data_IF_256987498405
#
_entry.id   IF_256987498405
#
_cell.length_a   1.000
_cell.length_b   1.000
_cell.length_c   1.000
_cell.angle_alpha   90.00
_cell.angle_beta   90.00
_cell.angle_gamma   90.00
#
_symmetry.space_group_name_H-M   'P 1'
#
loop_
_entity.id
_entity.type
_entity.pdbx_description
1 polymer ?
#
# COMPACT_ATOMS: atom_id res chain seq x y z
N UNK A 1 6.58 10.75 12.50
CA UNK A 1 7.57 10.89 11.22
C UNK A 1 6.82 12.53 10.55
N UNK A 2 7.94 12.91 9.51
CA UNK A 2 7.03 14.13 9.29
C UNK A 2 7.16 13.74 7.60
N UNK A 3 6.78 13.95 6.73
CA UNK A 3 6.55 13.40 5.26
C UNK A 3 6.85 15.07 4.45
N UNK A 4 7.84 15.20 3.63
CA UNK A 4 7.86 16.61 2.60
C UNK A 4 7.69 16.15 1.40
N UNK A 5 6.24 16.52 1.56
CA UNK A 5 5.96 16.21 -0.19
C UNK A 5 6.30 17.04 -1.16
N UNK A 6 7.38 17.50 -1.24
CA UNK A 6 8.11 18.76 -1.87
C UNK A 6 9.37 17.98 -2.32
N UNK A 7 10.26 17.23 -1.79
CA UNK A 7 11.46 16.67 -1.57
C UNK A 7 11.08 15.19 -2.07
N UNK A 8 9.80 14.47 -1.60
CA UNK A 8 9.28 13.07 -1.49
C UNK A 8 10.57 12.50 -0.44
N UNK A 9 10.45 13.09 0.53
CA UNK A 9 11.44 12.34 1.56
C UNK A 9 10.62 12.48 3.07
N UNK A 10 11.80 11.95 3.95
CA UNK A 10 11.28 12.27 5.56
C UNK A 10 12.01 13.93 6.00
N UNK A 11 11.20 14.73 6.97
CA UNK A 11 11.32 15.99 7.61
C UNK A 11 11.93 15.72 8.59
N UNK A 12 13.38 15.03 8.46
CA UNK A 12 13.90 14.12 9.82
C UNK A 12 14.10 15.89 10.96
N UNK A 13 14.01 16.76 10.69
CA UNK A 13 14.58 18.55 11.47
C UNK A 13 13.33 18.43 11.93
N UNK A 14 12.42 18.77 11.29
CA UNK A 14 10.52 18.85 12.15
C UNK A 14 9.95 17.63 12.55
N UNK A 15 10.33 16.83 13.57
CA UNK A 15 9.85 15.35 13.84
C UNK A 15 8.80 16.01 14.59
N UNK A 16 7.16 15.60 14.59
CA UNK A 16 6.44 15.17 14.95
C UNK A 16 6.20 15.05 16.53
N UNK A 17 6.09 15.47 17.47
CA UNK A 17 6.19 15.84 19.16
C UNK A 17 5.09 15.27 19.63
N UNK A 18 4.49 14.31 20.46
CA UNK A 18 3.38 13.65 21.06
C UNK A 18 3.61 13.93 22.43
N UNK A 19 2.87 14.67 23.18
CA UNK A 19 2.28 14.48 24.38
C UNK A 19 1.65 13.48 24.89
N UNK A 20 2.24 12.86 26.36
CA UNK A 20 1.41 11.41 27.05
C UNK A 20 0.60 11.92 27.78
N UNK A 21 -0.37 10.83 28.28
CA UNK A 21 -0.41 9.51 27.82
C UNK A 21 -1.07 9.26 26.25
N UNK A 22 -0.48 8.27 25.20
CA UNK A 22 -1.49 8.47 23.92
C UNK A 22 -2.26 6.93 24.29
N UNK A 23 -3.61 7.06 23.82
CA UNK A 23 -4.46 6.01 23.89
C UNK A 23 -4.43 5.19 23.01
N UNK A 24 -4.44 5.64 21.63
CA UNK A 24 -4.40 5.02 20.38
C UNK A 24 -3.12 5.37 19.49
N UNK A 25 -2.70 4.72 18.80
CA UNK A 25 -2.07 5.07 17.68
C UNK A 25 -2.48 4.31 16.47
N UNK A 26 -2.38 5.33 15.22
CA UNK A 26 -3.03 4.38 14.18
C UNK A 26 -1.51 4.52 13.57
N UNK A 27 -1.44 3.62 12.29
CA UNK A 27 -0.69 3.37 11.53
C UNK A 27 -1.12 2.94 10.14
N UNK A 28 -0.70 3.55 9.05
CA UNK A 28 -1.12 3.37 7.95
C UNK A 28 -0.17 3.41 6.90
N UNK A 29 -0.46 2.52 5.89
CA UNK A 29 0.40 2.19 4.53
C UNK A 29 -0.70 1.10 3.85
N UNK A 30 -0.08 1.13 2.38
CA UNK A 30 -0.99 0.01 1.82
C UNK A 30 -0.60 -1.67 1.52
N UNK A 31 0.71 -1.48 2.12
CA UNK A 31 1.63 -2.73 2.37
C UNK A 31 1.36 -3.49 3.64
N UNK A 32 0.69 -2.86 5.11
CA UNK A 32 0.12 -3.64 6.22
C UNK A 32 0.09 -4.50 6.37
N UNK A 33 0.88 -5.69 7.01
CA UNK A 33 0.74 -7.04 7.40
C UNK A 33 0.92 -7.89 6.16
N UNK A 34 1.00 -6.92 4.96
CA UNK A 34 1.41 -8.36 3.68
C UNK A 34 2.30 -8.99 4.32
N UNK A 35 2.48 -10.67 3.87
CA UNK A 35 3.37 -11.59 4.19
C UNK A 35 4.36 -12.25 3.18
N UNK A 36 5.60 -12.87 3.09
CA UNK A 36 6.58 -13.43 2.04
C UNK A 36 5.41 -14.23 1.69
N UNK A 37 6.17 -13.88 0.15
CA UNK A 37 5.40 -14.93 -0.84
C UNK A 37 6.39 -16.07 -0.39
N UNK A 38 6.32 -17.46 -0.89
CA UNK A 38 7.53 -18.74 -1.21
C UNK A 38 8.06 -18.69 -2.32
N UNK A 39 9.34 -19.31 -2.30
CA UNK A 39 9.83 -19.28 -3.47
C UNK A 39 9.44 -19.29 -4.80
N UNK A 40 8.54 -20.45 -4.69
CA UNK A 40 8.10 -20.92 -5.97
C UNK A 40 7.16 -19.83 -6.62
N UNK A 41 6.44 -19.01 -6.13
CA UNK A 41 5.67 -17.79 -6.18
C UNK A 41 6.76 -16.54 -6.70
N UNK A 42 7.72 -17.04 -6.13
CA UNK A 42 8.65 -15.53 -6.80
C UNK A 42 9.02 -16.34 -8.17
N UNK A 43 9.03 -16.93 -8.49
CA UNK A 43 9.75 -17.72 -9.73
C UNK A 43 8.89 -17.16 -11.50
N UNK A 44 7.43 -16.99 -10.98
CA UNK A 44 7.31 -16.59 -12.09
C UNK A 44 7.09 -15.20 -12.29
N UNK A 45 7.45 -14.25 -13.12
CA UNK A 45 6.82 -12.76 -13.33
C UNK A 45 5.43 -12.48 -13.01
N UNK A 46 4.59 -11.43 -12.78
CA UNK A 46 3.23 -11.36 -12.76
C UNK A 46 2.91 -10.33 -13.91
N UNK A 47 3.72 -9.65 -13.98
CA UNK A 47 3.62 -8.15 -14.91
C UNK A 47 4.94 -7.97 -15.65
N UNK A 48 4.53 -6.75 -16.29
CA UNK A 48 5.68 -6.54 -17.70
C UNK A 48 6.72 -6.09 -16.99
N UNK A 49 6.93 -5.22 -16.05
CA UNK A 49 7.52 -4.50 -14.91
C UNK A 49 8.53 -5.81 -14.68
N UNK A 50 7.98 -6.86 -14.56
CA UNK A 50 8.58 -7.87 -13.53
C UNK A 50 9.43 -8.79 -14.65
N UNK A 51 8.79 -9.28 -15.33
CA UNK A 51 8.90 -10.09 -17.02
C UNK A 51 10.65 -9.32 -17.21
N UNK A 52 10.22 -8.14 -17.49
CA UNK A 52 11.57 -7.09 -18.35
C UNK A 52 12.31 -6.30 -17.80
N UNK A 53 11.95 -5.71 -16.84
CA UNK A 53 13.31 -5.18 -15.30
C UNK A 53 13.53 -5.96 -13.99
N UNK A 54 13.29 -7.32 -14.15
CA UNK A 54 13.31 -7.69 -13.09
C UNK A 54 13.14 -9.20 -13.21
N UNK A 55 14.02 -9.49 -14.42
CA UNK A 55 14.16 -10.81 -15.13
C UNK A 55 15.01 -11.87 -14.31
N UNK A 56 15.99 -11.26 -13.28
CA UNK A 56 16.48 -12.01 -12.57
C UNK A 56 15.95 -12.46 -10.86
N UNK A 57 14.77 -11.42 -10.64
CA UNK A 57 13.90 -11.64 -9.60
C UNK A 57 14.25 -11.32 -8.19
N UNK A 58 15.89 -10.33 -8.33
CA UNK A 58 16.68 -9.41 -7.53
C UNK A 58 15.88 -8.65 -6.71
N UNK A 59 14.60 -7.96 -7.28
CA UNK A 59 13.89 -6.98 -7.12
C UNK A 59 12.44 -7.59 -5.77
N UNK A 60 11.88 -8.43 -6.61
CA UNK A 60 11.06 -9.50 -5.44
C UNK A 60 11.42 -10.36 -4.52
N UNK A 61 12.71 -10.53 -4.84
CA UNK A 61 13.46 -11.32 -3.77
C UNK A 61 13.70 -9.98 -2.51
N UNK A 62 14.16 -9.10 -2.94
CA UNK A 62 14.25 -7.87 -1.90
C UNK A 62 13.26 -7.60 -0.99
N UNK A 63 12.16 -7.48 -2.07
CA UNK A 63 10.81 -7.19 -0.98
C UNK A 63 10.59 -8.67 -0.65
N UNK A 64 10.59 -9.47 -0.86
CA UNK A 64 10.10 -10.34 0.09
C UNK A 64 10.85 -10.93 1.28
N UNK A 65 12.41 -10.30 1.77
CA UNK A 65 13.32 -10.55 2.18
C UNK A 65 12.55 -9.32 3.49
N UNK A 66 12.56 -8.22 2.59
CA UNK A 66 11.78 -6.73 3.58
C UNK A 66 10.41 -7.75 4.62
N UNK A 67 9.44 -7.98 3.58
CA UNK A 67 8.57 -8.67 4.21
C UNK A 67 8.42 -9.77 5.54
N UNK A 68 9.48 -10.66 5.35
CA UNK A 68 10.09 -11.60 6.07
C UNK A 68 10.95 -11.17 6.91
N UNK A 69 11.41 -9.94 7.57
CA UNK A 69 12.46 -9.67 8.33
C UNK A 69 12.02 -8.16 8.89
N UNK A 70 12.89 -7.02 8.39
CA UNK A 70 12.23 -5.38 8.97
C UNK A 70 10.92 -5.40 9.20
N UNK A 71 9.63 -5.46 8.26
CA UNK A 71 8.54 -5.46 8.49
C UNK A 71 7.72 -6.52 9.96
N UNK A 72 8.18 -7.40 9.70
CA UNK A 72 7.38 -8.64 10.65
C UNK A 72 7.79 -8.28 12.29
N UNK A 73 8.38 -7.50 12.36
CA UNK A 73 8.81 -6.85 14.02
C UNK A 73 7.88 -5.67 14.75
N UNK A 74 7.71 -5.09 13.10
CA UNK A 74 6.36 -3.97 13.22
C UNK A 74 5.22 -4.46 13.25
N UNK A 75 4.98 -5.56 12.59
CA UNK A 75 3.53 -6.28 12.32
C UNK A 75 3.39 -7.02 13.78
N UNK A 76 4.24 -7.60 14.33
CA UNK A 76 3.69 -7.90 15.74
C UNK A 76 3.78 -7.27 16.76
N UNK A 77 3.76 -5.65 16.57
CA UNK A 77 3.28 -4.76 17.58
C UNK A 77 1.81 -4.41 17.43
N UNK A 78 1.15 -4.73 16.39
CA UNK A 78 0.18 -4.28 15.95
C UNK A 78 -1.48 -4.70 17.13
N UNK A 79 -1.65 -4.31 17.79
CA UNK A 79 -3.22 -4.91 18.59
C UNK A 79 -4.51 -5.32 17.70
N UNK A 80 -4.49 -4.87 16.51
CA UNK A 80 -5.68 -4.36 15.85
C UNK A 80 -5.64 -4.00 14.10
N UNK A 81 -5.86 -4.79 13.83
CA UNK A 81 -5.76 -4.58 11.53
C UNK A 81 -7.28 -4.62 11.61
N UNK A 82 -6.94 -3.68 10.41
CA UNK A 82 -8.02 -3.42 9.66
C UNK A 82 -7.76 -2.98 8.08
N UNK A 83 -8.77 -3.43 7.46
CA UNK A 83 -8.65 -3.26 6.11
C UNK A 83 -8.98 -2.72 5.01
N UNK A 84 -8.98 -2.04 4.10
CA UNK A 84 -10.21 -1.59 3.15
C UNK A 84 -9.72 -2.52 1.79
N UNK A 85 -10.69 -3.26 1.45
CA UNK A 85 -10.49 -4.34 0.76
C UNK A 85 -10.86 -3.83 -0.88
N UNK A 86 -10.39 -3.58 -1.62
CA UNK A 86 -10.68 -3.42 -3.17
C UNK A 86 -11.24 -4.54 -3.99
N UNK A 87 -12.13 -4.52 -4.88
CA UNK A 87 -12.47 -5.61 -5.48
C UNK A 87 -11.45 -6.10 -6.22
N UNK A 88 -10.46 -5.74 -6.90
CA UNK A 88 -9.55 -6.42 -7.65
C UNK A 88 -8.66 -4.96 -8.24
N UNK A 89 -7.07 -5.61 -8.47
CA UNK A 89 -5.95 -4.69 -9.06
C UNK A 89 -6.58 -4.07 -9.55
N UNK A 90 -7.13 -4.52 -10.65
CA UNK A 90 -7.57 -3.46 -11.81
C UNK A 90 -8.22 -2.38 -11.44
N UNK A 91 -9.56 -2.30 -10.09
CA UNK A 91 -9.91 -0.83 -9.80
C UNK A 91 -8.87 -0.54 -8.89
N UNK A 92 -7.82 -1.00 -8.73
CA UNK A 92 -6.55 0.03 -7.89
C UNK A 92 -6.03 1.26 -8.42
N UNK A 93 -5.79 0.29 -10.16
CA UNK A 93 -5.27 1.40 -11.17
C UNK A 93 -6.37 2.15 -11.81
N UNK A 94 -7.31 1.87 -11.69
CA UNK A 94 -8.66 2.56 -12.47
C UNK A 94 -9.07 3.84 -10.98
N UNK A 95 -8.79 3.60 -9.31
CA UNK A 95 -8.55 4.60 -8.75
C UNK A 95 -7.60 5.82 -9.10
N UNK A 96 -5.71 5.05 -8.95
CA UNK A 96 -5.11 5.74 -9.69
C UNK A 96 -5.64 6.79 -10.65
N UNK A 97 -5.26 6.29 -11.32
CA UNK A 97 -5.92 6.74 -12.91
C UNK A 97 -6.78 8.46 -12.68
N UNK A 98 -8.04 8.05 -11.92
CA UNK A 98 -8.52 8.90 -11.50
C UNK A 98 -8.15 10.04 -10.79
N UNK A 99 -7.15 9.53 -9.89
CA UNK A 99 -6.21 10.60 -9.02
C UNK A 99 -5.40 11.74 -10.18
N UNK A 100 -4.73 10.76 -11.05
CA UNK A 100 -3.85 11.50 -11.83
C UNK A 100 -4.81 12.62 -12.90
N UNK A 101 -5.88 11.98 -13.00
CA UNK A 101 -6.76 12.70 -13.76
C UNK A 101 -7.63 14.13 -13.26
N UNK A 102 -7.63 13.63 -12.04
CA UNK A 102 -7.94 15.49 -10.94
C UNK A 102 -7.04 16.03 -10.98
N UNK A 103 -5.56 15.62 -10.76
CA UNK A 103 -4.67 16.44 -10.54
C UNK A 103 -4.05 16.97 -11.86
N UNK A 104 -4.35 16.51 -13.37
CA UNK A 104 -3.96 16.88 -14.26
C UNK A 104 -5.51 18.05 -14.54
N UNK A 105 -6.75 18.07 -14.28
CA UNK A 105 -7.47 19.07 -14.19
C UNK A 105 -7.35 20.10 -13.20
N UNK A 106 -6.45 19.86 -12.22
CA UNK A 106 -6.33 21.52 -11.10
C UNK A 106 -5.12 21.90 -11.58
N UNK A 107 -4.44 21.44 -11.90
CA UNK A 107 -2.66 21.95 -12.74
C UNK A 107 -3.22 22.54 -14.26
N UNK A 108 -4.36 22.49 -14.98
CA UNK A 108 -4.67 23.05 -15.94
C UNK A 108 -4.36 21.84 -17.65
N UNK A 109 -4.02 21.34 -17.21
CA UNK A 109 -2.71 20.23 -18.23
C UNK A 109 -3.72 19.19 -18.85
N UNK A 110 -3.75 19.03 -19.70
CA UNK A 110 -4.68 17.38 -20.73
C UNK A 110 -4.19 16.74 -19.80
N UNK A 111 -4.46 15.47 -19.70
CA UNK A 111 -3.64 14.38 -19.06
C UNK A 111 -3.37 13.34 -20.02
N UNK A 112 -3.87 13.79 -21.41
CA UNK A 112 -3.42 13.00 -22.54
C UNK A 112 -2.13 13.58 -23.36
N UNK A 113 -1.79 14.54 -22.79
CA UNK A 113 -0.32 15.74 -23.32
C UNK A 113 0.34 14.83 -23.28
N UNK A 114 1.72 14.25 -24.23
CA UNK A 114 3.19 13.65 -23.92
C UNK A 114 3.90 14.64 -23.62
N UNK A 115 3.35 16.03 -23.31
CA UNK A 115 4.55 17.03 -22.69
C UNK A 115 4.61 16.87 -21.55
N UNK A 116 5.24 16.11 -20.95
CA UNK A 116 5.81 15.63 -19.57
C UNK A 116 6.47 16.94 -19.09
N UNK A 117 7.21 17.74 -19.78
CA UNK A 117 8.36 18.68 -19.06
C UNK A 117 7.31 19.90 -18.89
N UNK A 118 5.71 20.43 -18.80
CA UNK A 118 4.93 21.08 -18.37
C UNK A 118 4.80 20.57 -16.60
N UNK A 119 4.64 19.30 -16.47
CA UNK A 119 4.42 19.08 -15.09
C UNK A 119 4.96 17.59 -14.29
N UNK A 120 6.00 17.68 -14.40
CA UNK A 120 6.65 16.57 -13.63
C UNK A 120 6.13 15.85 -12.59
N UNK A 121 4.97 15.69 -12.49
CA UNK A 121 4.60 14.69 -11.65
C UNK A 121 2.91 14.24 -11.86
N UNK A 122 2.60 14.23 -13.13
CA UNK A 122 1.65 14.09 -13.97
C UNK A 122 1.71 12.67 -14.70
N UNK A 123 1.56 11.56 -14.61
CA UNK A 123 2.05 10.42 -15.10
C UNK A 123 0.39 10.33 -16.39
N UNK A 124 1.78 9.73 -17.77
CA UNK A 124 0.10 9.52 -18.42
C UNK A 124 0.02 8.22 -18.02
N UNK A 125 -1.05 7.30 -19.32
CA UNK A 125 -1.42 5.85 -19.09
C UNK A 125 -0.22 4.97 -19.27
N UNK A 126 0.78 5.15 -19.90
CA UNK A 126 2.10 3.83 -19.87
C UNK A 126 2.88 4.06 -18.54
N UNK A 127 3.25 5.17 -18.38
CA UNK A 127 4.15 5.91 -16.71
C UNK A 127 3.26 5.67 -15.64
N UNK A 128 1.86 5.50 -16.29
CA UNK A 128 0.65 5.23 -14.68
C UNK A 128 0.54 3.64 -14.36
N UNK A 129 0.52 3.07 -15.53
CA UNK A 129 0.35 1.55 -15.63
C UNK A 129 2.10 0.86 -15.17
N UNK A 130 3.20 1.47 -15.55
CA UNK A 130 4.38 1.06 -14.87
C UNK A 130 4.59 1.22 -13.67
N UNK A 131 3.72 2.92 -13.08
CA UNK A 131 3.83 3.01 -11.69
C UNK A 131 3.31 1.58 -10.87
N UNK A 132 1.84 1.84 -11.33
CA UNK A 132 1.16 0.76 -10.82
C UNK A 132 1.57 -0.72 -10.46
N UNK A 133 2.28 -1.35 -11.59
CA UNK A 133 2.98 -2.27 -11.66
C UNK A 133 3.88 -2.61 -10.70
N UNK A 134 4.61 -1.83 -10.05
CA UNK A 134 5.58 -2.24 -8.50
C UNK A 134 4.18 -2.44 -7.71
N UNK A 135 3.12 -2.55 -7.57
CA UNK A 135 2.22 -2.46 -6.34
C UNK A 135 1.41 -3.66 -6.51
N UNK A 136 1.78 -4.62 -7.39
CA UNK A 136 0.51 -5.54 -7.97
C UNK A 136 1.01 -6.46 -6.96
N UNK A 137 2.18 -7.20 -6.97
CA UNK A 137 2.34 -8.42 -6.71
C UNK A 137 1.96 -8.12 -4.82
N UNK A 138 2.35 -7.18 -4.35
CA UNK A 138 2.08 -7.36 -2.41
C UNK A 138 0.31 -7.01 -2.51
N UNK A 139 -0.16 -6.29 -3.16
CA UNK A 139 -1.67 -6.19 -3.49
C UNK A 139 -2.57 -7.38 -3.50
N UNK A 140 -2.52 -8.29 -4.59
CA UNK A 140 -2.46 -8.98 -5.09
C UNK A 140 -2.60 -10.40 -3.87
N UNK A 141 -1.10 -10.74 -3.54
CA UNK A 141 -1.30 -11.50 -2.68
C UNK A 141 -1.89 -10.58 -0.86
N UNK A 142 -1.84 -9.84 -0.84
CA UNK A 142 -2.40 -9.19 0.44
C UNK A 142 -3.77 -9.02 0.60
N UNK A 143 -4.35 -9.47 -1.39
CA UNK A 143 -6.25 -9.70 -0.99
C UNK A 143 -6.54 -10.86 -0.81
N UNK A 144 -5.46 -11.87 -1.31
CA UNK A 144 -5.92 -13.58 -0.72
C UNK A 144 -5.63 -13.89 0.48
N UNK A 145 -4.44 -13.33 0.93
CA UNK A 145 -3.97 -13.59 2.73
C UNK A 145 -4.60 -13.16 3.82
N UNK A 146 -4.40 -11.49 3.63
CA UNK A 146 -5.11 -10.63 5.08
C UNK A 146 -6.84 -10.50 5.05
N UNK A 147 -7.30 -10.93 4.38
CA UNK A 147 -8.77 -11.00 4.66
C UNK A 147 -8.96 -12.26 5.81
N UNK A 148 -8.04 -13.24 6.00
CA UNK A 148 -8.50 -13.54 7.15
C UNK A 148 -7.78 -13.60 8.76
N UNK A 149 -7.14 -12.89 8.74
CA UNK A 149 -6.13 -12.33 9.77
C UNK A 149 -6.77 -10.53 10.15
N UNK A 150 -7.92 -9.97 9.41
CA UNK A 150 -8.12 -8.52 10.19
C UNK A 150 -8.59 -9.10 11.39
N UNK A 151 -9.04 -8.00 11.81
CA UNK A 151 -10.51 -7.40 12.57
C UNK A 151 -11.08 -7.10 12.38
N UNK A 152 -11.04 -6.13 11.35
CA UNK A 152 -12.07 -5.32 10.43
C UNK A 152 -11.65 -5.92 9.09
N UNK A 153 -12.65 -6.34 8.26
CA UNK A 153 -12.51 -6.20 6.99
C UNK A 153 -14.08 -5.59 6.31
N UNK A 154 -13.48 -4.31 5.76
CA UNK A 154 -14.66 -4.03 4.63
C UNK A 154 -14.24 -3.75 3.51
N UNK A 155 -14.93 -4.39 2.46
CA UNK A 155 -14.78 -4.90 0.90
C UNK A 155 -15.61 -3.51 0.42
N UNK A 156 -14.88 -2.91 -0.51
CA UNK A 156 -15.61 -1.74 -1.07
C UNK A 156 -15.95 -2.36 -2.89
N UNK A 157 -16.74 -1.53 -3.29
CA UNK A 157 -17.05 -1.85 -4.41
C UNK A 157 -16.06 -0.70 -5.81
N UNK A 158 -16.33 -0.69 -6.73
CA UNK A 158 -15.61 -0.35 -7.58
C UNK A 158 -15.69 1.49 -7.58
N UNK A 159 -16.62 2.08 -6.46
CA UNK A 159 -17.02 4.12 -6.40
C UNK A 159 -16.34 4.08 -5.02
N UNK A 160 -15.48 3.45 -4.34
CA UNK A 160 -15.06 3.30 -3.02
C UNK A 160 -16.34 3.38 -1.84
N UNK A 161 -17.22 2.92 -2.02
CA UNK A 161 -18.63 2.26 -1.38
C UNK A 161 -18.24 1.02 0.18
N UNK A 162 -18.33 1.23 0.98
CA UNK A 162 -18.23 -0.17 1.15
C UNK A 162 -19.64 -0.69 1.71
N UNK A 163 -19.67 -2.42 1.09
CA UNK A 163 -20.29 -2.64 0.84
C UNK A 163 -20.98 -3.98 1.50
N UNK A 164 -19.47 -4.20 2.26
CA UNK A 164 -19.69 -5.44 3.39
C UNK A 164 -18.79 -4.97 4.44
N UNK A 165 -19.05 -5.61 5.78
CA UNK A 165 -18.12 -5.18 6.99
C UNK A 165 -18.22 -6.82 7.27
N UNK A 166 -17.25 -7.14 7.88
CA UNK A 166 -16.74 -9.03 8.55
C UNK A 166 -15.65 -8.61 9.79
N UNK A 167 -15.59 -9.22 10.64
CA UNK A 167 -14.89 -9.55 11.80
C UNK A 167 -14.01 -10.90 11.58
N UNK A 168 -13.44 -10.90 11.10
CA UNK A 168 -12.69 -12.56 10.09
C UNK A 168 -12.39 -12.93 11.99
N UNK A 169 -11.19 -12.32 12.29
CA UNK A 169 -10.81 -12.81 13.67
C UNK A 169 -11.08 -11.67 14.97
N UNK A 170 -11.37 -12.20 15.86
CA UNK A 170 -11.66 -11.88 16.73
C UNK A 170 -10.77 -10.88 17.88
N UNK A 171 -11.34 -9.94 18.16
CA UNK A 171 -10.09 -9.23 19.26
C UNK A 171 -10.23 -9.96 20.24
N UNK A 172 -8.51 -10.30 20.57
CA UNK A 172 -8.25 -10.66 21.70
C UNK A 172 -8.44 -9.63 22.75
N UNK A 173 -9.31 -9.76 23.96
CA UNK A 173 -8.95 -8.47 25.02
C UNK A 173 -7.21 -8.36 25.48
N UNK A 174 -6.95 -7.77 25.34
CA UNK A 174 -5.38 -7.38 25.71
C UNK A 174 -5.07 -7.37 27.16
N UNK A 175 -4.89 -8.27 28.05
CA UNK A 175 -4.61 -8.20 29.16
C UNK A 175 -3.93 -7.28 29.31
N UNK A 176 -4.68 -5.85 30.46
CA UNK A 176 -3.15 -5.13 30.63
C UNK A 176 -2.19 -5.22 31.47
N UNK A 177 -1.33 -5.87 30.55
CA UNK A 177 0.24 -5.82 30.60
C UNK A 177 0.30 -4.46 30.75
N UNK A 178 0.44 -4.01 32.48
CA UNK A 178 0.78 -2.66 32.70
C UNK A 178 2.01 -1.65 32.49
N UNK A 179 1.89 -0.64 31.21
CA UNK A 179 2.97 0.56 31.20
C UNK A 179 3.74 0.75 32.69
N UNK A 180 4.54 0.23 32.93
CA UNK A 180 5.55 0.51 34.30
C UNK A 180 6.30 1.68 33.20
#
# INVERSE_FOLDING_TARGET
PVFDKSHDDRDIANPQVVELPIKVIIVEGWCLGAEPQTAAQLETAINTLESQQDANGEWREFVNKALDKDYADLFALVDCWLMLKAPSFDCVYQWRMEQEQKMATKLGVDFLSEDNQAHPGIMNTEELQHFIDHYQRITEHGFTTLPKKMHHLYELDTQRKIISHSQPVTMTSATTAGIK
#
